data_IF_088964944635
#
_entry.id   IF_088964944635
#
_cell.length_a   1.000
_cell.length_b   1.000
_cell.length_c   1.000
_cell.angle_alpha   90.00
_cell.angle_beta   90.00
_cell.angle_gamma   90.00
#
_symmetry.space_group_name_H-M   'P 1'
#
loop_
_entity.id
_entity.type
_entity.pdbx_description
1 polymer ?
#
# COMPACT_ATOMS: atom_id res chain seq x y z
N UNK A 1 106.99 65.45 17.09
CA UNK A 1 106.80 64.54 18.27
C UNK A 1 106.08 64.10 19.37
N UNK A 2 105.03 65.75 19.42
CA UNK A 2 104.23 65.96 20.64
C UNK A 2 102.52 65.43 19.50
N UNK A 3 102.98 65.80 18.44
CA UNK A 3 102.14 66.06 16.94
C UNK A 3 102.27 64.22 16.98
N UNK A 4 102.75 63.85 17.23
CA UNK A 4 102.73 61.87 16.90
C UNK A 4 101.71 60.87 17.75
N UNK A 5 101.77 61.92 19.15
CA UNK A 5 100.55 61.03 20.17
C UNK A 5 99.29 62.15 19.94
N UNK A 6 99.24 63.15 19.44
CA UNK A 6 97.92 63.61 18.97
C UNK A 6 97.54 63.17 17.80
N UNK A 7 98.42 62.76 16.73
CA UNK A 7 97.64 61.98 15.75
C UNK A 7 97.27 60.44 15.89
N UNK A 8 98.13 59.40 17.29
CA UNK A 8 97.89 58.34 17.51
C UNK A 8 96.09 58.76 18.49
N UNK A 9 96.05 59.88 19.33
CA UNK A 9 94.84 60.12 20.08
C UNK A 9 93.92 60.36 19.18
N UNK A 10 93.84 60.95 18.09
CA UNK A 10 93.22 61.56 16.96
C UNK A 10 92.73 60.30 15.88
N UNK A 11 93.99 59.51 15.86
CA UNK A 11 93.55 58.72 15.03
C UNK A 11 92.33 57.24 16.19
N UNK A 12 92.50 57.28 17.17
CA UNK A 12 91.41 56.81 18.22
C UNK A 12 90.20 57.34 18.03
N UNK A 13 90.42 58.56 18.01
CA UNK A 13 88.94 59.61 17.35
C UNK A 13 87.97 59.14 16.35
N UNK A 14 89.31 59.43 15.13
CA UNK A 14 88.55 58.94 13.93
C UNK A 14 88.33 57.46 14.11
N UNK A 15 88.69 56.70 14.69
CA UNK A 15 88.04 55.68 15.04
C UNK A 15 86.90 55.23 15.53
N UNK A 16 86.49 56.28 16.43
CA UNK A 16 85.36 56.38 16.97
C UNK A 16 84.44 56.71 16.54
N UNK A 17 84.46 57.95 15.78
CA UNK A 17 84.00 59.01 15.11
C UNK A 17 83.34 58.17 13.93
N UNK A 18 83.41 56.80 13.19
CA UNK A 18 82.67 56.10 12.28
C UNK A 18 81.96 54.98 12.96
N UNK A 19 81.94 54.94 14.39
CA UNK A 19 81.06 54.27 15.44
C UNK A 19 79.38 55.07 14.99
N UNK A 20 80.07 56.51 15.26
CA UNK A 20 78.56 57.37 15.01
C UNK A 20 77.53 57.29 13.73
N UNK A 21 77.46 56.68 12.68
CA UNK A 21 77.26 57.02 11.60
C UNK A 21 76.76 55.64 11.19
N UNK A 22 76.73 54.28 11.67
CA UNK A 22 76.40 52.82 11.26
C UNK A 22 75.55 52.87 12.18
N UNK A 23 73.58 52.66 11.72
CA UNK A 23 72.67 52.84 12.29
C UNK A 23 72.37 51.15 12.18
N UNK A 24 72.06 50.54 13.50
CA UNK A 24 71.35 49.75 13.99
C UNK A 24 71.93 48.39 13.00
N UNK A 25 73.03 47.64 13.20
CA UNK A 25 73.21 46.29 12.52
C UNK A 25 74.18 45.90 12.89
N UNK A 26 74.74 45.08 13.69
CA UNK A 26 75.27 43.71 14.42
C UNK A 26 76.74 43.66 14.22
N UNK A 27 77.15 44.80 13.80
CA UNK A 27 78.92 45.08 13.25
C UNK A 27 79.73 46.16 14.18
N UNK A 28 79.02 46.79 15.17
CA UNK A 28 79.28 47.63 15.87
C UNK A 28 80.34 46.76 17.42
N UNK A 29 80.20 45.89 17.60
CA UNK A 29 81.45 45.43 18.59
C UNK A 29 82.37 45.22 18.26
N UNK A 30 83.41 44.85 17.23
CA UNK A 30 84.17 44.46 16.53
C UNK A 30 85.11 45.74 16.36
N UNK A 31 84.71 46.80 16.57
CA UNK A 31 85.60 48.26 15.80
C UNK A 31 85.52 48.45 17.34
N UNK A 32 85.06 48.54 18.39
CA UNK A 32 85.34 48.72 20.01
C UNK A 32 86.36 47.77 20.38
N UNK A 33 86.56 46.94 20.21
CA UNK A 33 87.57 45.40 20.15
C UNK A 33 88.99 45.81 20.19
N UNK A 34 88.97 45.83 18.75
CA UNK A 34 89.84 46.54 17.82
C UNK A 34 90.84 48.11 18.76
N UNK A 35 89.71 49.02 18.91
CA UNK A 35 90.18 49.94 19.31
C UNK A 35 90.41 50.19 20.63
N UNK A 36 90.32 48.99 21.22
CA UNK A 36 90.83 48.25 23.04
C UNK A 36 92.06 47.66 22.92
N UNK A 37 92.23 46.79 22.14
CA UNK A 37 93.46 45.84 21.28
C UNK A 37 94.24 46.73 21.10
N UNK A 38 94.30 48.38 20.54
CA UNK A 38 95.41 48.95 20.26
C UNK A 38 95.91 50.13 21.35
N UNK A 39 94.58 49.94 22.16
CA UNK A 39 95.03 51.01 23.40
C UNK A 39 96.24 50.23 24.60
N UNK A 40 96.96 48.68 24.47
CA UNK A 40 98.07 48.14 24.98
C UNK A 40 99.06 48.49 24.76
N UNK A 41 99.35 48.95 23.38
CA UNK A 41 100.76 48.98 23.04
C UNK A 41 101.13 51.09 23.09
N UNK A 42 99.85 51.27 23.01
CA UNK A 42 100.43 52.80 23.09
C UNK A 42 100.35 53.22 24.58
N UNK A 43 99.83 52.45 25.48
CA UNK A 43 100.02 52.64 27.19
C UNK A 43 101.49 51.84 27.09
N UNK A 44 101.74 51.31 26.69
CA UNK A 44 103.37 50.36 27.11
C UNK A 44 104.61 51.25 26.06
N UNK A 45 104.17 52.21 25.18
CA UNK A 45 104.77 53.15 24.90
C UNK A 45 105.11 54.45 25.48
N UNK A 46 104.05 54.66 25.94
CA UNK A 46 104.19 55.91 26.51
C UNK A 46 104.84 55.79 28.35
N UNK A 47 104.47 54.86 28.68
CA UNK A 47 105.45 53.94 29.67
C UNK A 47 107.11 54.13 29.71
N UNK A 48 107.66 53.56 28.44
CA UNK A 48 108.78 53.59 28.00
C UNK A 48 109.47 54.84 28.19
N UNK A 49 109.04 55.84 27.22
CA UNK A 49 109.23 57.15 26.94
C UNK A 49 109.03 58.30 28.35
N UNK A 50 108.88 57.17 29.29
CA UNK A 50 108.61 58.16 30.62
C UNK A 50 107.54 59.61 30.58
N UNK A 51 106.88 59.77 29.94
CA UNK A 51 105.93 60.56 29.80
C UNK A 51 104.34 60.30 30.03
N UNK A 52 104.11 59.81 31.12
CA UNK A 52 102.80 59.20 31.90
C UNK A 52 102.06 60.50 32.21
N UNK A 53 102.50 61.32 33.01
CA UNK A 53 101.92 62.71 33.46
C UNK A 53 101.67 63.23 32.15
N UNK A 54 101.90 63.49 31.08
CA UNK A 54 101.18 64.31 30.12
C UNK A 54 100.23 63.44 29.29
N UNK A 55 100.26 62.20 28.93
CA UNK A 55 98.97 61.44 27.95
C UNK A 55 97.75 61.28 29.78
N UNK A 56 98.11 61.01 30.67
CA UNK A 56 97.17 61.20 31.83
C UNK A 56 96.36 62.41 32.03
N UNK A 57 96.94 64.14 31.48
CA UNK A 57 96.25 65.06 31.39
C UNK A 57 95.33 64.82 30.50
N UNK A 58 96.29 64.48 29.05
CA UNK A 58 95.59 64.67 27.70
C UNK A 58 94.06 63.53 27.83
N UNK A 59 94.30 62.43 28.31
CA UNK A 59 92.61 61.53 28.38
C UNK A 59 92.07 62.38 29.17
N UNK A 60 92.42 63.01 30.63
CA UNK A 60 91.82 63.62 31.24
C UNK A 60 90.62 64.60 30.46
N UNK A 61 91.72 65.79 30.05
CA UNK A 61 91.24 66.58 29.06
C UNK A 61 89.81 66.23 27.70
N UNK A 62 90.75 65.00 27.36
CA UNK A 62 89.42 64.37 26.49
C UNK A 62 88.37 63.89 26.85
N UNK A 63 87.88 63.16 27.97
CA UNK A 63 87.03 62.66 28.82
C UNK A 63 85.94 64.28 28.99
N UNK A 64 86.81 65.24 29.75
CA UNK A 64 86.08 66.17 30.57
C UNK A 64 85.72 67.19 28.63
N UNK A 65 86.42 66.69 27.36
CA UNK A 65 85.74 67.44 26.36
C UNK A 65 84.57 66.54 25.83
N UNK A 66 84.42 65.49 26.04
CA UNK A 66 83.18 64.18 25.57
C UNK A 66 82.40 64.31 26.61
N UNK A 67 82.18 65.04 27.83
CA UNK A 67 81.25 65.01 28.45
C UNK A 67 80.52 66.54 28.67
N UNK A 68 81.48 67.29 28.03
CA UNK A 68 81.07 68.02 27.51
C UNK A 68 80.06 68.39 26.37
N UNK A 69 80.35 67.46 25.58
CA UNK A 69 79.50 67.19 24.20
C UNK A 69 78.51 66.53 24.79
N UNK A 70 78.25 65.64 25.51
CA UNK A 70 77.30 64.72 25.62
C UNK A 70 76.14 65.94 26.24
N UNK A 71 76.72 66.38 27.60
CA UNK A 71 75.95 67.50 27.94
C UNK A 71 74.90 68.75 27.38
N UNK A 72 76.10 69.57 25.88
CA UNK A 72 75.61 69.51 25.03
C UNK A 72 74.59 69.50 23.81
N UNK A 73 74.84 68.38 23.92
CA UNK A 73 73.56 66.93 23.20
C UNK A 73 72.42 67.03 24.19
N UNK A 74 72.21 65.86 25.10
CA UNK A 74 71.13 66.22 26.25
C UNK A 74 70.95 67.57 26.49
N UNK A 75 71.65 68.66 26.39
CA UNK A 75 70.79 69.80 26.94
C UNK A 75 70.09 70.34 25.57
N UNK A 76 70.33 70.04 24.51
CA UNK A 76 69.79 70.57 23.43
C UNK A 76 68.17 69.30 22.70
N UNK A 77 68.25 68.12 22.79
CA UNK A 77 67.95 67.19 22.56
C UNK A 77 66.81 66.42 23.95
N UNK A 78 67.04 67.02 25.63
CA UNK A 78 66.56 66.18 26.67
C UNK A 78 64.71 66.78 26.42
N UNK A 79 64.22 68.07 25.39
CA UNK A 79 62.83 67.69 25.79
C UNK A 79 62.07 66.93 24.91
N UNK A 80 62.57 66.92 23.62
CA UNK A 80 62.32 65.77 22.39
C UNK A 80 62.31 64.25 23.00
N UNK A 81 63.59 64.00 23.82
CA UNK A 81 63.52 62.94 24.82
C UNK A 81 62.00 62.75 25.74
N UNK A 82 62.10 63.68 26.39
CA UNK A 82 61.23 63.28 27.52
C UNK A 82 59.48 63.38 26.97
N UNK A 83 59.45 64.03 26.23
CA UNK A 83 58.56 63.86 25.40
C UNK A 83 58.25 62.42 24.48
N UNK A 84 59.14 62.54 24.18
CA UNK A 84 59.47 60.73 23.60
C UNK A 84 58.54 59.67 24.62
N UNK A 85 59.38 59.52 25.58
CA UNK A 85 59.01 58.95 27.05
C UNK A 85 57.54 59.34 27.29
N UNK A 86 57.21 60.36 27.46
CA UNK A 86 55.68 60.48 27.76
C UNK A 86 55.07 60.02 26.89
N UNK A 87 55.27 60.04 25.29
CA UNK A 87 54.31 59.46 24.28
C UNK A 87 54.37 57.63 24.62
N UNK A 88 55.82 57.14 24.41
CA UNK A 88 55.63 55.79 25.22
C UNK A 88 54.60 55.09 26.04
N UNK A 89 54.98 55.72 27.17
CA UNK A 89 53.77 55.96 28.47
C UNK A 89 52.28 55.66 28.41
N UNK A 90 52.07 56.95 27.48
CA UNK A 90 50.78 57.00 27.60
C UNK A 90 50.21 55.97 26.07
N UNK A 91 50.95 55.76 24.98
CA UNK A 91 51.19 54.46 24.30
C UNK A 91 50.98 52.70 25.38
N UNK A 92 51.89 52.81 25.98
CA UNK A 92 51.51 51.91 26.99
C UNK A 92 50.67 51.84 27.85
N UNK A 93 49.73 52.64 28.30
CA UNK A 93 48.86 53.17 29.00
C UNK A 93 47.03 52.83 28.08
N UNK A 94 47.51 52.92 26.90
CA UNK A 94 46.61 53.25 25.85
C UNK A 94 45.94 51.66 25.36
N UNK A 95 47.49 50.61 25.52
CA UNK A 95 47.70 49.34 25.05
C UNK A 95 46.87 48.62 26.22
N UNK A 96 47.49 49.21 27.28
CA UNK A 96 46.45 48.25 28.73
C UNK A 96 45.22 48.19 28.55
N UNK A 97 44.51 49.40 28.53
CA UNK A 97 43.35 49.87 28.13
C UNK A 97 42.41 49.36 27.32
N UNK A 98 43.38 48.83 25.97
CA UNK A 98 42.60 48.53 24.68
C UNK A 98 42.90 46.60 25.66
N UNK A 99 43.79 46.01 26.03
CA UNK A 99 44.03 44.68 26.82
C UNK A 99 42.42 44.09 27.24
N UNK A 100 42.61 45.09 28.28
CA UNK A 100 41.38 45.19 29.29
C UNK A 100 40.13 45.42 28.59
N UNK A 101 39.63 46.00 27.51
CA UNK A 101 38.57 46.27 27.02
C UNK A 101 38.45 44.59 25.62
N UNK A 102 39.40 44.43 25.20
CA UNK A 102 39.26 42.68 24.57
C UNK A 102 39.57 41.92 25.34
N UNK A 103 39.64 41.94 26.46
CA UNK A 103 39.38 40.52 27.39
C UNK A 103 38.39 40.85 27.79
N UNK A 104 37.75 41.79 27.76
CA UNK A 104 36.30 41.98 28.60
C UNK A 104 35.23 41.53 27.43
N UNK A 105 35.26 42.17 25.87
CA UNK A 105 34.92 41.73 25.01
C UNK A 105 34.67 39.92 24.55
N UNK A 106 35.83 39.67 24.49
CA UNK A 106 35.57 38.05 24.48
C UNK A 106 34.78 37.24 25.73
N UNK A 107 34.58 37.63 26.66
CA UNK A 107 34.42 37.45 28.12
C UNK A 107 32.85 37.38 27.80
N UNK A 108 32.35 38.27 27.48
CA UNK A 108 30.55 39.44 26.84
C UNK A 108 30.50 38.13 25.92
N UNK A 109 31.07 38.41 24.81
CA UNK A 109 31.06 37.21 23.41
C UNK A 109 31.14 35.52 24.01
N UNK A 110 31.85 34.69 24.69
CA UNK A 110 31.89 33.91 25.12
C UNK A 110 30.38 33.54 26.09
N UNK A 111 29.96 34.51 26.60
CA UNK A 111 28.68 34.25 27.55
C UNK A 111 27.81 34.73 26.76
N UNK A 112 27.61 35.13 25.70
CA UNK A 112 26.53 35.70 24.74
C UNK A 112 26.52 34.05 24.20
N UNK A 113 27.64 33.72 23.30
CA UNK A 113 27.41 32.44 22.74
C UNK A 113 27.36 31.43 23.68
N UNK A 114 27.37 31.09 24.73
CA UNK A 114 27.39 30.06 25.21
C UNK A 114 25.82 29.55 25.45
N UNK A 115 25.01 31.26 25.74
CA UNK A 115 24.08 31.05 26.31
C UNK A 115 22.53 30.92 24.64
N UNK A 116 23.62 31.23 23.82
CA UNK A 116 22.97 30.85 22.30
C UNK A 116 23.13 29.35 21.89
N UNK A 117 24.16 29.54 22.28
CA UNK A 117 24.62 27.45 22.21
C UNK A 117 23.64 26.80 22.93
N UNK A 118 23.41 26.91 24.23
CA UNK A 118 22.13 26.40 25.16
C UNK A 118 20.85 26.51 24.49
N UNK A 119 20.25 27.53 23.74
CA UNK A 119 19.34 28.07 23.29
C UNK A 119 19.16 27.27 22.01
N UNK A 120 20.22 26.96 21.46
CA UNK A 120 20.28 26.50 19.98
C UNK A 120 19.75 24.86 19.42
N UNK A 121 20.78 24.25 21.05
CA UNK A 121 20.45 22.59 21.69
C UNK A 121 18.99 22.67 21.96
N UNK A 122 18.44 23.79 22.95
CA UNK A 122 16.68 23.37 22.81
C UNK A 122 15.94 23.11 22.16
N UNK A 123 16.11 24.13 20.71
CA UNK A 123 15.90 24.43 19.83
C UNK A 123 15.62 23.55 18.92
N UNK A 124 16.65 22.49 18.93
CA UNK A 124 17.08 21.19 18.05
C UNK A 124 16.47 19.75 18.54
N UNK A 125 16.68 20.10 19.85
CA UNK A 125 15.61 18.79 20.86
C UNK A 125 14.57 19.56 20.11
N UNK A 126 13.82 20.99 20.28
CA UNK A 126 12.09 20.93 19.75
C UNK A 126 11.87 20.34 18.24
N UNK A 127 12.34 20.57 17.73
CA UNK A 127 12.62 20.44 16.72
C UNK A 127 12.81 18.80 16.30
N UNK A 128 12.92 18.29 16.70
CA UNK A 128 13.38 16.66 16.57
C UNK A 128 12.15 16.23 17.32
N UNK A 129 11.34 16.73 18.37
CA UNK A 129 9.84 16.92 18.78
C UNK A 129 9.14 16.90 17.85
N UNK A 130 9.18 18.22 17.30
CA UNK A 130 8.07 18.49 16.29
C UNK A 130 8.30 17.67 15.22
N UNK A 131 8.79 17.20 14.82
CA UNK A 131 9.26 16.26 13.19
C UNK A 131 8.38 14.20 14.24
N UNK A 132 8.91 14.23 15.23
CA UNK A 132 8.52 12.75 15.58
C UNK A 132 6.58 13.08 15.67
N UNK A 133 6.38 14.54 16.22
CA UNK A 133 4.98 14.67 16.40
C UNK A 133 4.34 14.53 15.18
N UNK A 134 4.40 15.16 13.85
CA UNK A 134 4.29 15.26 12.53
C UNK A 134 3.97 13.66 11.91
N UNK A 135 5.22 12.54 12.28
CA UNK A 135 5.12 11.65 11.56
C UNK A 135 4.33 10.65 12.55
N UNK A 136 3.95 10.92 13.84
CA UNK A 136 2.60 10.11 14.48
C UNK A 136 1.45 11.04 13.34
N UNK A 137 0.96 11.96 13.53
CA UNK A 137 -0.11 12.32 13.16
C UNK A 137 -0.17 11.75 11.86
N UNK A 138 0.97 11.63 10.87
CA UNK A 138 0.98 11.13 9.32
C UNK A 138 0.22 9.68 9.47
N UNK A 139 1.08 9.03 10.36
CA UNK A 139 0.53 7.48 10.98
C UNK A 139 -0.72 7.26 11.11
N UNK A 140 -1.29 8.18 12.06
CA UNK A 140 -2.57 8.63 12.67
C UNK A 140 -3.48 8.33 11.57
N UNK A 141 -2.93 9.97 10.78
CA UNK A 141 -3.91 9.47 9.29
C UNK A 141 -4.29 8.64 8.66
N UNK A 142 -3.20 8.00 8.19
CA UNK A 142 -3.31 6.48 7.40
C UNK A 142 -3.97 5.52 7.69
N UNK A 143 -4.06 5.59 9.06
CA UNK A 143 -4.68 4.26 10.04
C UNK A 143 -6.28 4.15 10.02
N UNK A 144 -6.11 6.23 10.28
CA UNK A 144 -7.93 6.15 10.10
C UNK A 144 -8.51 5.90 8.73
N UNK A 145 -7.43 6.41 7.90
CA UNK A 145 -8.25 6.01 6.61
C UNK A 145 -8.24 4.21 6.17
N UNK A 146 -7.76 3.70 6.33
CA UNK A 146 -7.96 2.33 6.73
C UNK A 146 -8.53 1.87 7.76
N UNK A 147 -9.20 2.51 8.81
CA UNK A 147 -10.66 2.34 9.65
C UNK A 147 -11.66 2.34 8.90
N UNK A 148 -11.61 3.74 8.17
CA UNK A 148 -12.91 3.69 7.59
C UNK A 148 -13.16 3.24 6.22
N UNK A 149 -12.04 2.75 5.37
CA UNK A 149 -12.36 1.52 3.93
C UNK A 149 -12.88 0.26 5.03
N UNK A 150 -12.33 -0.12 6.76
CA UNK A 150 -12.97 -1.19 6.81
C UNK A 150 -14.46 -0.91 7.03
N UNK A 151 -14.93 -0.19 7.51
CA UNK A 151 -16.02 0.48 8.18
C UNK A 151 -17.13 0.53 6.37
N UNK A 152 -16.20 0.99 5.96
CA UNK A 152 -17.34 1.54 4.39
C UNK A 152 -17.18 -0.31 3.54
N UNK A 153 -16.55 -1.29 4.07
CA UNK A 153 -16.73 -2.50 3.45
C UNK A 153 -18.11 -3.11 4.25
N UNK A 154 -18.08 -2.96 5.64
CA UNK A 154 -19.49 -3.73 6.56
C UNK A 154 -20.27 -3.36 5.87
N UNK A 155 -20.64 -1.17 5.40
CA UNK A 155 -21.67 -0.79 5.19
C UNK A 155 -21.94 -1.70 3.19
N UNK A 156 -21.31 -1.76 2.62
CA UNK A 156 -21.43 -2.40 1.02
C UNK A 156 -21.49 -3.71 0.93
N UNK A 157 -21.33 -4.53 2.63
CA UNK A 157 -21.49 -5.72 2.43
C UNK A 157 -23.42 -5.88 3.04
N UNK A 158 -23.90 -5.10 3.80
CA UNK A 158 -24.86 -4.54 3.98
C UNK A 158 -26.20 -3.89 3.21
N UNK A 159 -25.61 -3.23 1.99
CA UNK A 159 -25.77 -2.49 1.04
C UNK A 159 -26.28 -3.59 -0.12
N UNK A 160 -25.79 -4.85 -0.19
CA UNK A 160 -25.63 -5.94 -1.02
C UNK A 160 -24.57 -5.88 -1.93
N UNK A 161 -23.64 -4.50 -2.16
CA UNK A 161 -22.63 -4.06 -2.97
C UNK A 161 -21.42 -5.03 -3.36
N UNK A 162 -21.85 -6.40 -3.64
CA UNK A 162 -20.60 -7.59 -3.27
C UNK A 162 -19.34 -6.87 -4.13
N UNK A 163 -19.58 -6.35 -5.34
CA UNK A 163 -18.02 -5.92 -6.32
C UNK A 163 -17.73 -4.84 -5.68
N UNK A 164 -18.21 -3.69 -5.31
CA UNK A 164 -17.49 -2.76 -4.23
C UNK A 164 -16.88 -3.05 -2.96
N UNK A 165 -17.25 -3.98 -2.61
CA UNK A 165 -16.93 -4.85 -1.24
C UNK A 165 -15.81 -5.86 -1.50
N UNK A 166 -15.39 -6.53 -2.94
CA UNK A 166 -14.53 -7.04 -2.94
C UNK A 166 -12.99 -6.21 -3.90
N UNK A 167 -13.70 -4.96 -4.10
CA UNK A 167 -12.64 -3.81 -4.44
C UNK A 167 -11.85 -3.06 -3.30
N UNK A 168 -12.74 -2.80 -2.34
CA UNK A 168 -12.36 -2.25 -1.32
C UNK A 168 -11.38 -3.40 -0.27
N UNK A 169 -11.92 -5.10 -0.36
CA UNK A 169 -11.36 -5.39 0.47
C UNK A 169 -9.72 -5.54 -0.74
N UNK A 170 -9.28 -5.69 -1.60
CA UNK A 170 -8.82 -5.98 -2.21
C UNK A 170 -7.67 -4.81 -2.12
N UNK A 171 -8.29 -3.46 -2.15
CA UNK A 171 -7.59 -2.10 -2.27
C UNK A 171 -6.84 -1.76 -0.65
N UNK A 172 -7.75 -2.91 0.47
CA UNK A 172 -7.00 -2.87 1.73
C UNK A 172 -5.74 -3.72 1.49
N UNK A 173 -5.56 -4.58 1.21
CA UNK A 173 -4.68 -5.55 0.82
C UNK A 173 -3.69 -5.86 0.15
N UNK A 174 -3.41 -4.40 -0.97
CA UNK A 174 -2.71 -4.18 -1.69
C UNK A 174 -1.84 -2.68 -1.62
N UNK A 175 -2.78 -1.60 -0.87
CA UNK A 175 -2.32 -0.55 -0.61
C UNK A 175 -1.81 -0.12 0.29
N UNK A 176 -2.89 -0.96 1.57
CA UNK A 176 -2.87 -0.40 3.20
C UNK A 176 -2.25 -1.01 4.29
N UNK A 177 -2.03 -2.66 3.43
CA UNK A 177 -1.18 -3.41 4.07
C UNK A 177 0.39 -3.38 4.58
N UNK A 178 1.20 -2.53 3.52
CA UNK A 178 2.55 -2.48 3.21
C UNK A 178 3.13 -1.38 4.21
N UNK A 179 1.72 -0.36 4.56
CA UNK A 179 2.02 0.80 4.99
C UNK A 179 1.66 0.86 6.53
N UNK A 180 0.69 0.02 7.21
CA UNK A 180 0.38 -0.17 8.37
C UNK A 180 0.90 -1.70 8.96
N UNK A 181 2.00 -2.58 8.58
CA UNK A 181 1.83 -3.94 9.13
C UNK A 181 3.19 -3.87 9.58
N UNK A 182 4.15 -2.60 10.08
CA UNK A 182 4.78 -2.43 11.48
C UNK A 182 4.20 -2.30 12.58
N UNK A 183 2.99 -1.99 12.63
CA UNK A 183 2.00 -1.59 13.77
C UNK A 183 1.32 -2.42 14.76
N UNK A 184 1.12 -2.66 15.68
CA UNK A 184 -0.23 -3.54 16.40
C UNK A 184 -1.32 -3.96 15.39
N UNK A 185 -1.81 -2.55 15.31
CA UNK A 185 -2.82 -2.07 14.28
C UNK A 185 -3.30 -3.35 13.47
N UNK A 186 -1.76 -3.10 12.32
CA UNK A 186 -1.56 -3.88 11.12
C UNK A 186 -1.65 -5.52 11.56
N UNK A 187 -1.10 -6.01 12.40
CA UNK A 187 -1.11 -7.54 13.26
C UNK A 187 -2.70 -8.08 13.31
N UNK A 188 -3.32 -7.11 13.92
CA UNK A 188 -4.95 -7.25 14.13
C UNK A 188 -5.99 -7.29 12.34
N UNK A 189 -5.33 -5.94 11.79
CA UNK A 189 -6.04 -6.14 10.70
C UNK A 189 -5.84 -6.87 9.64
N UNK A 190 -4.30 -7.69 9.31
CA UNK A 190 -4.05 -9.04 9.38
C UNK A 190 -5.01 -10.45 9.27
N UNK A 191 -5.19 -10.57 10.87
CA UNK A 191 -6.06 -11.50 11.39
C UNK A 191 -7.80 -11.11 11.15
N UNK A 192 -8.03 -10.22 10.87
CA UNK A 192 -9.55 -9.90 10.55
C UNK A 192 -9.79 -9.81 9.01
N UNK A 193 -8.89 -9.72 7.90
CA UNK A 193 -9.04 -10.04 6.52
C UNK A 193 -9.89 -11.38 6.01
N UNK A 194 -9.27 -12.58 6.84
CA UNK A 194 -9.65 -13.45 6.68
C UNK A 194 -11.47 -13.38 6.73
N UNK A 195 -11.61 -12.81 7.88
CA UNK A 195 -13.02 -12.84 8.77
C UNK A 195 -13.84 -11.95 7.55
N UNK A 196 -13.39 -11.49 7.48
CA UNK A 196 -14.33 -10.16 6.45
C UNK A 196 -14.71 -11.34 5.25
N UNK A 197 -13.65 -11.64 4.11
CA UNK A 197 -13.66 -12.46 3.32
C UNK A 197 -14.59 -13.63 3.55
N UNK A 198 -14.96 -14.32 4.93
CA UNK A 198 -15.71 -15.48 4.98
C UNK A 198 -16.69 -14.29 5.59
N UNK A 199 -17.25 -13.38 5.76
CA UNK A 199 -18.75 -12.62 6.51
C UNK A 199 -18.82 -12.32 4.91
N UNK A 200 -17.99 -11.57 3.69
CA UNK A 200 -18.63 -11.72 2.52
C UNK A 200 -19.49 -12.45 1.64
N UNK A 201 -18.23 -14.05 1.79
CA UNK A 201 -18.84 -15.07 1.25
C UNK A 201 -20.11 -15.67 1.56
N UNK A 202 -20.25 -15.54 3.29
CA UNK A 202 -21.47 -15.86 3.72
C UNK A 202 -22.66 -15.11 3.52
N UNK A 203 -22.25 -13.97 3.51
CA UNK A 203 -23.34 -12.93 3.04
C UNK A 203 -24.13 -13.28 1.46
N UNK A 204 -23.11 -13.33 0.31
CA UNK A 204 -23.40 -13.86 -0.93
C UNK A 204 -24.01 -15.01 -0.62
N UNK A 205 -23.73 -16.24 -0.43
CA UNK A 205 -24.04 -17.62 0.00
C UNK A 205 -25.46 -17.55 0.26
N UNK A 206 -25.85 -16.49 1.35
CA UNK A 206 -26.98 -16.63 2.17
C UNK A 206 -28.11 -16.14 0.89
N UNK A 207 -27.70 -15.08 0.37
CA UNK A 207 -28.46 -14.01 -0.28
C UNK A 207 -28.83 -14.73 -1.65
N UNK A 208 -27.87 -15.86 -2.34
CA UNK A 208 -27.94 -16.77 -3.14
C UNK A 208 -29.05 -18.12 -2.86
N UNK A 209 -29.12 -18.66 -1.56
CA UNK A 209 -30.01 -19.53 -0.96
C UNK A 209 -31.32 -18.79 -0.89
N UNK A 210 -31.72 -17.61 -0.73
CA UNK A 210 -32.90 -16.76 -0.43
C UNK A 210 -33.52 -16.82 -1.89
N UNK A 211 -32.58 -16.56 -2.79
CA UNK A 211 -33.04 -16.71 -4.45
C UNK A 211 -33.34 -18.44 -4.53
N UNK A 212 -32.54 -18.94 -4.21
CA UNK A 212 -32.64 -20.45 -4.59
C UNK A 212 -34.38 -20.84 -3.86
N UNK A 213 -34.33 -20.20 -2.71
CA UNK A 213 -35.86 -20.67 -2.09
C UNK A 213 -36.79 -20.01 -2.79
N UNK A 214 -36.73 -18.62 -3.21
CA UNK A 214 -37.52 -17.59 -4.53
C UNK A 214 -37.93 -18.26 -5.69
N UNK A 215 -36.64 -18.97 -5.96
CA UNK A 215 -36.66 -19.53 -7.55
C UNK A 215 -37.87 -20.64 -7.46
N UNK A 216 -37.97 -21.49 -6.30
CA UNK A 216 -38.94 -22.82 -5.98
C UNK A 216 -40.33 -22.57 -6.30
N UNK A 217 -40.98 -20.95 -6.07
CA UNK A 217 -42.35 -20.56 -6.86
C UNK A 217 -42.22 -20.52 -7.95
N UNK A 218 -41.04 -19.55 -8.75
CA UNK A 218 -41.31 -19.42 -10.37
C UNK A 218 -40.84 -20.65 -11.14
N UNK A 219 -40.55 -21.53 -10.83
CA UNK A 219 -39.95 -23.09 -11.02
C UNK A 219 -41.14 -23.90 -11.47
N UNK A 220 -41.71 -23.77 -10.61
CA UNK A 220 -43.39 -24.02 -10.90
C UNK A 220 -44.30 -23.52 -11.61
N UNK A 221 -44.46 -22.29 -12.08
CA UNK A 221 -45.03 -21.25 -12.90
C UNK A 221 -44.20 -21.67 -14.11
N UNK A 222 -42.88 -21.63 -14.31
CA UNK A 222 -42.16 -22.14 -15.55
C UNK A 222 -42.97 -23.60 -15.95
N UNK A 223 -42.21 -24.63 -15.37
CA UNK A 223 -43.00 -25.62 -15.66
C UNK A 223 -44.76 -25.91 -16.08
N UNK A 224 -45.29 -25.05 -15.61
CA UNK A 224 -46.77 -25.27 -15.81
C UNK A 224 -46.91 -24.15 -17.05
N UNK A 225 -45.91 -23.23 -17.71
CA UNK A 225 -46.25 -22.68 -18.47
C UNK A 225 -45.89 -23.18 -19.89
N UNK A 226 -44.64 -24.18 -19.62
CA UNK A 226 -43.94 -25.05 -20.73
C UNK A 226 -44.65 -26.18 -20.75
N UNK A 227 -45.31 -26.57 -19.55
CA UNK A 227 -46.61 -27.65 -20.25
C UNK A 227 -47.72 -26.98 -20.65
N UNK A 228 -48.40 -25.98 -20.73
CA UNK A 228 -49.47 -25.89 -21.25
C UNK A 228 -48.89 -25.31 -22.53
N UNK A 229 -48.01 -24.89 -22.88
CA UNK A 229 -47.16 -24.47 -24.14
C UNK A 229 -47.12 -25.94 -25.40
N UNK A 230 -46.77 -27.14 -24.89
CA UNK A 230 -46.90 -28.73 -25.23
C UNK A 230 -48.12 -28.83 -25.31
N UNK A 231 -49.32 -28.57 -24.17
CA UNK A 231 -50.58 -28.72 -24.45
C UNK A 231 -51.56 -28.55 -25.40
N UNK A 232 -51.04 -27.44 -25.91
CA UNK A 232 -51.81 -26.29 -26.66
C UNK A 232 -51.46 -26.55 -28.51
N UNK A 233 -49.71 -26.91 -28.25
CA UNK A 233 -49.11 -27.68 -29.25
C UNK A 233 -49.77 -29.33 -29.58
N UNK A 234 -49.85 -30.05 -28.93
CA UNK A 234 -50.40 -31.50 -28.90
C UNK A 234 -51.63 -31.28 -29.20
N UNK A 235 -52.84 -29.97 -28.72
CA UNK A 235 -54.05 -29.78 -29.27
C UNK A 235 -54.65 -29.64 -30.63
N UNK A 236 -53.72 -28.69 -30.67
CA UNK A 236 -53.48 -28.28 -32.56
C UNK A 236 -53.14 -29.36 -33.66
N UNK A 237 -51.96 -30.35 -32.89
CA UNK A 237 -51.59 -31.52 -33.33
C UNK A 237 -52.80 -32.48 -33.46
N UNK A 238 -53.70 -32.87 -32.81
CA UNK A 238 -54.75 -33.68 -32.55
C UNK A 238 -56.15 -33.05 -33.77
N UNK A 239 -56.56 -31.97 -33.68
CA UNK A 239 -57.19 -31.55 -34.34
C UNK A 239 -56.74 -31.46 -35.84
N UNK A 240 -55.53 -31.11 -35.99
CA UNK A 240 -55.23 -31.25 -37.47
C UNK A 240 -54.72 -32.41 -37.88
N UNK A 241 -54.54 -33.56 -37.44
CA UNK A 241 -54.90 -35.14 -37.53
C UNK A 241 -56.19 -35.70 -37.93
N UNK A 242 -56.99 -35.54 -37.24
CA UNK A 242 -58.34 -35.68 -37.79
C UNK A 242 -59.15 -34.54 -38.66
N UNK A 243 -58.13 -33.66 -39.16
CA UNK A 243 -58.89 -32.89 -40.47
C UNK A 243 -58.07 -33.10 -41.42
N UNK A 244 -56.97 -33.69 -41.62
CA UNK A 244 -55.89 -33.88 -42.82
C UNK A 244 -56.73 -35.18 -43.44
N UNK A 245 -57.24 -35.45 -44.48
CA UNK A 245 -57.97 -36.75 -45.17
C UNK A 245 -56.93 -36.70 -46.14
N UNK A 246 -55.86 -35.71 -46.70
CA UNK A 246 -55.17 -35.91 -47.73
C UNK A 246 -54.20 -35.93 -47.67
N UNK A 247 -53.13 -36.20 -47.74
CA UNK A 247 -51.27 -36.78 -47.14
C UNK A 247 -51.01 -35.64 -48.44
N UNK A 248 -50.54 -34.47 -48.26
CA UNK A 248 -49.66 -33.77 -49.05
C UNK A 248 -48.49 -33.87 -47.84
N UNK A 249 -47.01 -34.13 -48.23
CA UNK A 249 -46.15 -35.02 -48.09
C UNK A 249 -45.09 -34.36 -47.18
N UNK A 250 -45.26 -33.59 -45.92
CA UNK A 250 -44.85 -33.14 -45.19
C UNK A 250 -44.61 -34.41 -44.14
N UNK A 251 -43.70 -34.82 -43.53
CA UNK A 251 -43.72 -35.91 -42.76
C UNK A 251 -44.03 -34.87 -41.25
N UNK A 252 -44.53 -35.73 -40.09
CA UNK A 252 -44.87 -35.03 -39.08
C UNK A 252 -44.18 -34.13 -38.52
N UNK A 253 -42.97 -35.04 -38.47
CA UNK A 253 -41.86 -33.95 -37.79
C UNK A 253 -41.00 -32.72 -38.27
N UNK A 254 -41.84 -32.74 -39.46
CA UNK A 254 -40.84 -31.41 -40.51
C UNK A 254 -41.98 -30.33 -39.96
N UNK A 255 -43.18 -30.69 -39.82
CA UNK A 255 -43.90 -29.76 -39.98
C UNK A 255 -44.19 -28.90 -38.51
N UNK A 256 -43.73 -29.80 -37.51
CA UNK A 256 -43.66 -29.94 -35.90
C UNK A 256 -42.59 -28.18 -36.01
N UNK A 257 -41.52 -28.49 -36.53
CA UNK A 257 -40.60 -27.57 -36.09
C UNK A 257 -40.80 -26.24 -36.95
N UNK A 258 -41.52 -26.55 -38.66
CA UNK A 258 -42.27 -25.07 -39.01
C UNK A 258 -43.20 -24.60 -38.00
N UNK A 259 -44.16 -25.13 -37.01
CA UNK A 259 -45.02 -24.64 -36.06
C UNK A 259 -43.74 -23.71 -35.01
N UNK A 260 -42.67 -23.93 -35.06
CA UNK A 260 -42.10 -23.32 -33.76
C UNK A 260 -41.71 -22.31 -33.96
N UNK A 261 -41.50 -21.88 -35.56
CA UNK A 261 -41.02 -20.42 -35.87
C UNK A 261 -42.42 -19.21 -35.70
N UNK A 262 -43.28 -19.51 -35.31
CA UNK A 262 -44.54 -19.04 -35.07
C UNK A 262 -45.04 -18.70 -34.06
N UNK A 263 -44.56 -19.47 -33.40
CA UNK A 263 -45.33 -19.25 -31.47
C UNK A 263 -44.34 -17.63 -30.97
N UNK A 264 -44.51 -16.83 -31.30
CA UNK A 264 -44.33 -15.66 -30.24
C UNK A 264 -44.04 -15.68 -28.90
N UNK A 265 -43.58 -16.86 -28.22
CA UNK A 265 -43.61 -16.57 -26.84
C UNK A 265 -42.47 -16.05 -25.71
N UNK A 266 -43.30 -15.18 -25.61
CA UNK A 266 -41.50 -14.84 -24.45
C UNK A 266 -40.95 -15.67 -24.16
N UNK A 267 -39.40 -15.83 -24.10
CA UNK A 267 -38.33 -16.41 -23.57
C UNK A 267 -38.20 -16.69 -21.78
N UNK A 268 -38.64 -17.97 -21.13
CA UNK A 268 -38.45 -17.70 -20.12
C UNK A 268 -37.25 -17.30 -19.18
N UNK A 269 -37.21 -16.41 -19.09
CA UNK A 269 -36.08 -15.59 -18.64
C UNK A 269 -35.99 -15.89 -16.83
N UNK A 270 -34.50 -16.13 -16.53
CA UNK A 270 -34.81 -16.52 -15.07
C UNK A 270 -33.55 -15.48 -14.41
N UNK A 271 -33.65 -14.59 -13.73
CA UNK A 271 -32.50 -13.64 -13.06
C UNK A 271 -31.38 -14.24 -12.54
N UNK A 272 -30.17 -14.60 -12.99
CA UNK A 272 -29.29 -15.18 -12.38
C UNK A 272 -28.00 -14.79 -11.91
N UNK A 273 -28.64 -13.33 -11.97
CA UNK A 273 -27.48 -12.20 -11.02
C UNK A 273 -27.00 -13.05 -9.68
N UNK A 274 -27.95 -13.46 -8.91
CA UNK A 274 -27.53 -13.54 -7.43
C UNK A 274 -26.41 -14.71 -7.66
N UNK A 275 -26.68 -16.06 -8.27
CA UNK A 275 -25.40 -16.78 -8.90
C UNK A 275 -24.37 -16.47 -9.22
N UNK A 276 -24.28 -15.49 -10.25
CA UNK A 276 -23.31 -14.84 -10.81
C UNK A 276 -22.08 -13.57 -10.05
N UNK A 277 -22.94 -13.19 -9.18
CA UNK A 277 -22.51 -12.49 -7.72
C UNK A 277 -21.48 -13.22 -6.76
N UNK A 278 -22.40 -14.59 -6.66
CA UNK A 278 -21.55 -15.61 -5.45
C UNK A 278 -20.58 -16.33 -6.34
N UNK A 279 -20.51 -16.74 -7.56
CA UNK A 279 -19.43 -17.33 -8.27
C UNK A 279 -18.14 -16.49 -8.32
N UNK A 280 -18.67 -14.77 -8.55
CA UNK A 280 -17.74 -13.71 -8.57
C UNK A 280 -16.93 -14.04 -6.98
N UNK A 281 -17.39 -13.79 -6.43
CA UNK A 281 -16.83 -13.93 -5.15
C UNK A 281 -16.17 -14.55 -4.47
N UNK A 282 -16.45 -15.88 -4.82
CA UNK A 282 -15.85 -17.18 -4.64
C UNK A 282 -14.70 -17.64 -5.42
N UNK A 283 -14.61 -17.15 -6.66
CA UNK A 283 -13.43 -16.83 -8.03
C UNK A 283 -12.64 -16.20 -7.23
N UNK A 284 -12.85 -14.74 -7.19
CA UNK A 284 -11.77 -14.03 -6.27
C UNK A 284 -11.34 -14.34 -4.96
N UNK A 285 -12.13 -14.83 -4.40
CA UNK A 285 -11.33 -16.02 -3.25
C UNK A 285 -10.49 -16.74 -3.28
N UNK A 286 -10.44 -17.46 -4.52
CA UNK A 286 -9.81 -19.08 -4.56
C UNK A 286 -10.67 -20.15 -4.09
N UNK A 287 -12.13 -19.86 -3.63
CA UNK A 287 -12.66 -21.00 -2.82
C UNK A 287 -13.81 -21.27 -4.00
N UNK A 288 -13.53 -22.00 -5.30
CA UNK A 288 -14.45 -21.76 -6.51
C UNK A 288 -14.68 -23.39 -6.30
N UNK A 289 -14.07 -23.93 -5.73
CA UNK A 289 -14.13 -25.48 -6.05
C UNK A 289 -14.97 -25.96 -4.67
N UNK A 290 -14.36 -25.32 -3.84
CA UNK A 290 -15.53 -25.70 -2.48
C UNK A 290 -17.27 -25.29 -2.97
N UNK A 291 -17.47 -23.65 -3.45
CA UNK A 291 -18.50 -23.64 -3.77
C UNK A 291 -19.06 -24.67 -4.98
N UNK A 292 -19.04 -25.24 -6.11
CA UNK A 292 -19.47 -25.98 -6.73
C UNK A 292 -19.62 -27.36 -5.97
N UNK A 293 -19.09 -27.33 -4.64
CA UNK A 293 -19.49 -28.97 -4.48
C UNK A 293 -20.51 -28.78 -3.39
N UNK A 294 -20.97 -27.79 -2.59
CA UNK A 294 -22.02 -27.17 -2.09
C UNK A 294 -22.98 -26.74 -2.77
N UNK A 295 -22.93 -26.33 -3.77
CA UNK A 295 -23.81 -26.14 -4.76
C UNK A 295 -24.35 -27.39 -5.44
N UNK A 296 -23.61 -28.04 -5.85
CA UNK A 296 -23.66 -29.53 -6.46
C UNK A 296 -24.77 -30.53 -5.31
N UNK A 297 -24.40 -30.36 -4.14
CA UNK A 297 -25.20 -31.12 -2.96
C UNK A 297 -26.44 -30.04 -2.57
N UNK A 298 -26.71 -28.84 -2.81
CA UNK A 298 -27.69 -27.87 -2.04
C UNK A 298 -28.92 -28.49 -3.80
N UNK A 299 -27.97 -28.59 -4.59
CA UNK A 299 -29.46 -29.30 -5.90
C UNK A 299 -29.71 -30.19 -5.73
N UNK A 300 -28.98 -31.40 -5.64
CA UNK A 300 -29.06 -32.73 -4.96
C UNK A 300 -29.95 -32.76 -3.98
N UNK A 301 -30.23 -32.35 -2.81
CA UNK A 301 -31.18 -31.85 -1.68
C UNK A 301 -32.84 -31.20 -2.10
N UNK A 302 -32.32 -30.35 -3.56
CA UNK A 302 -33.78 -29.60 -3.91
C UNK A 302 -34.56 -30.68 -4.24
N UNK A 303 -34.00 -31.22 -5.12
CA UNK A 303 -34.58 -32.38 -6.17
C UNK A 303 -35.21 -33.12 -5.15
N UNK A 304 -33.89 -33.80 -4.39
CA UNK A 304 -34.49 -34.75 -3.44
C UNK A 304 -36.12 -34.60 -2.37
N UNK A 305 -36.06 -33.15 -2.12
CA UNK A 305 -37.23 -32.85 -1.28
C UNK A 305 -38.56 -32.41 -2.23
N UNK A 306 -38.11 -32.24 -3.42
CA UNK A 306 -39.70 -31.90 -4.91
C UNK A 306 -40.08 -33.50 -4.69
N UNK A 307 -39.49 -34.80 -4.86
CA UNK A 307 -39.46 -35.87 -5.01
C UNK A 307 -40.36 -37.05 -3.47
N UNK A 308 -39.85 -36.35 -2.71
CA UNK A 308 -40.16 -36.17 -1.25
C UNK A 308 -41.24 -36.31 -0.95
N UNK A 309 -42.33 -35.38 -1.66
CA UNK A 309 -43.47 -34.91 -1.20
C UNK A 309 -44.67 -36.26 -1.40
N UNK A 310 -45.34 -36.17 -0.12
CA UNK A 310 -45.97 -37.61 -0.39
C UNK A 310 -47.40 -37.64 -1.66
N UNK A 311 -47.84 -38.80 -2.63
CA UNK A 311 -48.48 -38.49 -3.52
C UNK A 311 -49.06 -39.63 -3.50
N UNK A 312 -50.43 -39.91 -3.41
CA UNK A 312 -51.40 -40.47 -3.49
C UNK A 312 -52.40 -40.43 -4.81
N UNK A 313 -52.52 -41.48 -5.29
CA UNK A 313 -53.29 -41.12 -6.14
C UNK A 313 -54.77 -41.72 -5.85
N UNK A 314 -55.93 -40.51 -5.58
CA UNK A 314 -56.90 -40.97 -5.58
C UNK A 314 -57.84 -39.73 -6.35
N UNK A 315 -58.84 -41.00 -6.15
CA UNK A 315 -59.72 -40.69 -7.65
C UNK A 315 -60.65 -39.10 -7.90
N UNK A 316 -60.26 -38.24 -6.94
CA UNK A 316 -60.49 -36.85 -6.57
C UNK A 316 -59.32 -35.87 -7.11
N UNK A 317 -57.77 -35.90 -6.92
CA UNK A 317 -57.27 -35.03 -7.23
C UNK A 317 -55.71 -36.11 -7.36
N UNK A 318 -55.60 -35.54 -8.91
CA UNK A 318 -54.50 -35.98 -9.83
C UNK A 318 -53.55 -34.00 -9.38
N UNK A 319 -53.75 -33.16 -8.71
CA UNK A 319 -53.40 -32.45 -8.98
C UNK A 319 -51.87 -31.95 -7.99
N UNK A 320 -51.58 -33.05 -6.80
CA UNK A 320 -50.31 -33.03 -6.45
C UNK A 320 -48.89 -33.59 -7.39
N UNK A 321 -49.76 -34.40 -8.22
CA UNK A 321 -49.11 -34.92 -8.99
C UNK A 321 -48.58 -33.96 -10.30
N UNK A 322 -49.48 -33.48 -10.52
CA UNK A 322 -49.46 -32.68 -11.64
C UNK A 322 -48.35 -31.23 -11.11
N UNK A 323 -48.70 -30.83 -9.97
CA UNK A 323 -47.62 -29.89 -9.50
C UNK A 323 -46.18 -30.22 -9.48
N UNK A 324 -46.02 -31.44 -8.72
CA UNK A 324 -44.94 -31.96 -8.76
C UNK A 324 -44.15 -32.32 -10.09
N UNK A 325 -45.08 -32.43 -10.88
CA UNK A 325 -43.88 -32.45 -12.50
C UNK A 325 -43.66 -31.44 -12.71
N UNK A 326 -44.89 -30.20 -12.71
CA UNK A 326 -44.43 -28.84 -12.95
C UNK A 326 -43.08 -28.54 -12.18
N UNK A 327 -43.16 -29.26 -11.15
CA UNK A 327 -41.56 -28.63 -10.25
C UNK A 327 -40.51 -28.61 -10.87
N UNK A 328 -40.57 -30.38 -11.04
CA UNK A 328 -39.50 -31.70 -12.14
C UNK A 328 -39.13 -30.67 -13.26
N UNK A 329 -40.15 -30.20 -14.58
CA UNK A 329 -39.95 -29.43 -15.32
C UNK A 329 -39.35 -28.56 -15.25
N UNK A 330 -39.55 -27.40 -14.10
CA UNK A 330 -38.78 -25.99 -14.17
C UNK A 330 -37.11 -26.08 -13.56
N UNK A 331 -37.09 -27.48 -12.56
CA UNK A 331 -35.95 -27.38 -11.72
C UNK A 331 -35.03 -27.79 -12.81
N UNK A 332 -35.22 -28.34 -13.64
CA UNK A 332 -34.52 -28.78 -14.82
C UNK A 332 -34.22 -28.12 -16.10
N UNK A 333 -34.78 -27.11 -16.49
CA UNK A 333 -34.94 -25.62 -17.11
C UNK A 333 -33.87 -25.16 -16.73
N UNK A 334 -34.42 -24.77 -15.28
CA UNK A 334 -33.08 -24.11 -14.53
C UNK A 334 -31.79 -24.83 -14.78
N UNK A 335 -32.30 -25.80 -14.42
CA UNK A 335 -30.08 -26.52 -14.65
C UNK A 335 -29.85 -26.68 -15.96
N UNK A 336 -30.74 -26.47 -17.12
CA UNK A 336 -30.22 -26.39 -18.45
C UNK A 336 -29.85 -24.59 -18.41
N UNK A 337 -30.17 -23.82 -18.01
CA UNK A 337 -30.09 -22.49 -18.58
C UNK A 337 -28.78 -22.38 -17.58
N UNK A 338 -28.36 -22.41 -16.26
CA UNK A 338 -27.30 -22.56 -15.59
C UNK A 338 -25.98 -23.31 -16.58
N UNK A 339 -26.49 -24.44 -17.20
CA UNK A 339 -25.47 -25.15 -17.83
C UNK A 339 -24.92 -24.16 -18.83
N UNK A 340 -25.77 -24.02 -19.53
CA UNK A 340 -25.49 -23.08 -20.70
C UNK A 340 -24.56 -21.64 -20.41
N UNK A 341 -25.47 -20.96 -19.20
CA UNK A 341 -24.86 -19.84 -18.97
C UNK A 341 -23.18 -19.59 -18.29
N UNK A 342 -23.18 -21.04 -17.72
CA UNK A 342 -21.59 -21.11 -17.05
C UNK A 342 -21.73 -22.58 -17.02
N UNK A 343 -20.49 -22.98 -18.21
CA UNK A 343 -19.91 -24.15 -18.82
C UNK A 343 -19.07 -24.49 -17.93
N UNK A 344 -17.99 -23.87 -17.19
CA UNK A 344 -16.88 -24.08 -16.09
C UNK A 344 -17.33 -24.50 -14.99
N UNK A 345 -18.51 -24.07 -14.34
CA UNK A 345 -18.64 -23.77 -12.92
C UNK A 345 -19.69 -25.65 -12.84
N UNK A 346 -20.59 -25.45 -14.12
CA UNK A 346 -21.77 -26.92 -14.12
C UNK A 346 -21.40 -27.66 -15.02
N UNK A 347 -20.99 -28.98 -14.85
CA UNK A 347 -20.74 -29.88 -15.47
C UNK A 347 -22.03 -30.42 -16.19
N UNK A 348 -22.50 -30.55 -17.90
CA UNK A 348 -23.04 -31.64 -18.15
C UNK A 348 -23.44 -33.48 -17.65
N UNK A 349 -22.34 -33.94 -17.11
CA UNK A 349 -22.62 -35.17 -16.65
C UNK A 349 -23.00 -35.40 -14.78
N UNK A 350 -22.63 -34.06 -14.38
CA UNK A 350 -23.52 -33.63 -13.15
C UNK A 350 -24.86 -33.48 -13.04
N UNK A 351 -25.71 -33.06 -14.52
CA UNK A 351 -27.30 -32.42 -14.71
C UNK A 351 -27.71 -34.20 -15.14
N UNK A 352 -26.82 -35.18 -16.37
CA UNK A 352 -27.39 -35.52 -16.06
C UNK A 352 -27.54 -37.14 -15.31
N UNK A 353 -26.71 -36.79 -14.21
CA UNK A 353 -26.84 -37.97 -13.24
C UNK A 353 -28.15 -37.52 -12.25
N UNK A 354 -28.18 -36.27 -11.74
CA UNK A 354 -28.85 -35.81 -11.39
C UNK A 354 -30.74 -36.45 -11.82
N UNK A 355 -30.88 -36.06 -13.20
CA UNK A 355 -31.87 -36.11 -13.80
C UNK A 355 -32.08 -38.04 -13.80
N UNK A 356 -31.02 -38.65 -14.17
CA UNK A 356 -31.27 -40.02 -13.97
C UNK A 356 -31.65 -40.87 -12.80
N UNK A 357 -31.18 -39.97 -11.45
CA UNK A 357 -31.61 -40.08 -9.83
C UNK A 357 -33.17 -39.66 -9.84
N UNK A 358 -33.59 -38.67 -10.76
CA UNK A 358 -34.61 -37.93 -10.48
C UNK A 358 -36.26 -38.70 -11.52
N UNK A 359 -35.52 -39.21 -12.34
CA UNK A 359 -36.36 -40.09 -13.18
C UNK A 359 -36.52 -41.94 -12.07
N UNK A 360 -35.45 -42.03 -11.89
CA UNK A 360 -35.59 -43.53 -10.85
C UNK A 360 -36.51 -43.02 -9.75
N UNK A 361 -36.36 -42.12 -9.28
CA UNK A 361 -37.28 -41.55 -7.90
C UNK A 361 -39.21 -41.53 -8.49
N UNK A 362 -39.17 -40.97 -9.63
CA UNK A 362 -40.33 -40.90 -10.01
C UNK A 362 -40.79 -41.93 -10.44
N UNK A 363 -40.12 -43.12 -10.94
CA UNK A 363 -40.53 -44.21 -11.12
C UNK A 363 -40.80 -44.99 -10.25
N UNK A 364 -40.02 -44.67 -9.00
CA UNK A 364 -40.74 -45.52 -7.62
C UNK A 364 -41.76 -45.07 -7.49
N UNK A 365 -41.90 -43.83 -7.59
CA UNK A 365 -43.69 -43.40 -7.18
C UNK A 365 -44.71 -43.96 -7.79
N UNK A 366 -44.56 -43.92 -9.10
CA UNK A 366 -45.35 -44.25 -10.42
C UNK A 366 -45.67 -46.07 -9.78
N UNK A 367 -44.61 -46.80 -9.72
CA UNK A 367 -44.53 -48.05 -9.52
C UNK A 367 -45.56 -48.23 -8.23
N UNK A 368 -45.13 -47.64 -7.08
CA UNK A 368 -45.77 -47.38 -5.25
C UNK A 368 -47.58 -47.45 -5.97
N UNK A 369 -47.82 -46.56 -6.77
CA UNK A 369 -49.11 -46.24 -6.44
C UNK A 369 -50.18 -47.24 -8.07
N UNK A 370 -49.14 -48.19 -8.61
CA UNK A 370 -49.28 -48.74 -9.99
C UNK A 370 -50.83 -49.69 -9.71
N UNK A 371 -51.24 -49.63 -8.35
CA UNK A 371 -52.29 -50.73 -7.86
C UNK A 371 -53.68 -49.96 -8.03
N UNK A 372 -53.67 -48.40 -7.71
CA UNK A 372 -54.52 -47.33 -7.83
C UNK A 372 -54.67 -47.41 -9.24
N UNK A 373 -53.82 -47.00 -10.10
CA UNK A 373 -54.05 -46.57 -11.46
C UNK A 373 -54.62 -47.70 -12.16
N UNK A 374 -54.21 -49.07 -11.97
CA UNK A 374 -55.30 -50.13 -12.74
C UNK A 374 -56.42 -50.33 -12.05
N UNK A 375 -56.97 -49.67 -11.02
CA UNK A 375 -57.98 -49.92 -10.28
C UNK A 375 -59.29 -49.05 -10.96
N UNK A 376 -59.07 -48.16 -12.00
CA UNK A 376 -59.79 -46.75 -12.15
C UNK A 376 -59.09 -46.29 -13.29
N UNK A 377 -59.83 -46.82 -14.43
CA UNK A 377 -59.62 -46.00 -15.87
C UNK A 377 -59.81 -44.65 -16.22
N UNK A 378 -60.03 -43.76 -15.45
CA UNK A 378 -60.30 -42.18 -15.71
C UNK A 378 -58.55 -41.49 -14.77
N UNK A 379 -58.42 -42.18 -14.01
CA UNK A 379 -56.94 -42.16 -13.06
C UNK A 379 -55.61 -42.31 -14.44
N UNK A 380 -56.10 -43.72 -14.86
CA UNK A 380 -55.35 -44.11 -15.73
C UNK A 380 -54.93 -43.37 -16.71
N UNK A 381 -56.35 -42.81 -17.68
CA UNK A 381 -56.07 -42.02 -18.87
C UNK A 381 -55.47 -40.11 -18.47
N UNK A 382 -56.03 -39.75 -17.57
CA UNK A 382 -55.39 -38.89 -16.82
C UNK A 382 -53.91 -38.75 -16.50
N UNK A 383 -53.18 -39.88 -16.18
CA UNK A 383 -51.89 -39.94 -15.57
C UNK A 383 -51.42 -39.86 -16.93
N UNK A 384 -51.75 -41.25 -18.24
CA UNK A 384 -50.83 -41.25 -19.21
C UNK A 384 -50.86 -39.39 -20.11
N UNK A 385 -52.19 -38.91 -20.23
CA UNK A 385 -51.88 -37.43 -20.85
C UNK A 385 -51.08 -36.79 -19.93
N UNK A 386 -50.86 -36.42 -18.57
CA UNK A 386 -49.82 -36.07 -17.98
C UNK A 386 -48.31 -36.13 -18.52
N UNK A 387 -48.28 -37.63 -18.10
CA UNK A 387 -47.10 -38.72 -18.33
C UNK A 387 -45.87 -38.05 -19.84
N UNK A 388 -47.61 -38.37 -20.97
CA UNK A 388 -47.44 -38.06 -22.05
C UNK A 388 -46.52 -36.78 -22.62
N UNK A 389 -47.20 -35.36 -21.61
CA UNK A 389 -46.53 -34.55 -22.00
C UNK A 389 -45.59 -33.67 -21.53
N UNK A 390 -45.45 -34.38 -20.19
CA UNK A 390 -44.20 -34.19 -19.52
C UNK A 390 -42.92 -35.22 -20.20
N UNK A 391 -43.13 -36.40 -20.92
CA UNK A 391 -42.05 -37.03 -21.73
C UNK A 391 -41.54 -35.67 -22.92
N UNK A 392 -42.91 -35.09 -23.34
CA UNK A 392 -42.30 -34.42 -24.52
C UNK A 392 -41.44 -33.16 -24.41
N UNK A 393 -42.20 -32.51 -23.14
CA UNK A 393 -41.71 -31.19 -22.84
C UNK A 393 -40.24 -31.13 -22.42
N UNK A 394 -39.86 -32.65 -21.67
CA UNK A 394 -38.23 -32.83 -21.59
C UNK A 394 -37.76 -33.36 -22.61
N UNK A 395 -38.46 -34.21 -23.58
CA UNK A 395 -37.36 -34.73 -24.72
C UNK A 395 -37.09 -33.06 -25.63
N UNK A 396 -37.84 -32.04 -25.87
CA UNK A 396 -37.72 -30.74 -26.06
C UNK A 396 -36.40 -29.91 -25.93
N UNK A 397 -36.44 -30.09 -24.63
CA UNK A 397 -35.50 -29.47 -23.94
C UNK A 397 -33.66 -30.78 -23.60
N UNK A 398 -34.07 -31.36 -24.60
CA UNK A 398 -32.78 -32.26 -24.87
C UNK A 398 -32.48 -33.16 -23.64
N UNK A 399 -33.32 -33.49 -22.64
CA UNK A 399 -33.37 -34.97 -21.43
C UNK A 399 -33.45 -36.45 -22.63
N UNK A 400 -33.00 -37.08 -21.47
CA UNK A 400 -33.27 -38.21 -21.93
C UNK A 400 -33.97 -38.81 -21.40
N UNK A 401 -35.54 -39.21 -21.95
CA UNK A 401 -36.69 -39.95 -21.59
C UNK A 401 -36.85 -41.07 -21.64
N UNK A 402 -35.68 -41.84 -22.25
CA UNK A 402 -36.27 -43.48 -23.12
C UNK A 402 -36.77 -44.33 -21.67
N UNK A 403 -36.31 -44.19 -20.36
CA UNK A 403 -36.27 -45.09 -19.32
C UNK A 403 -37.83 -44.47 -19.01
N UNK A 404 -38.17 -43.53 -19.23
CA UNK A 404 -39.83 -43.01 -18.78
C UNK A 404 -41.03 -43.49 -19.62
N UNK A 405 -40.41 -43.89 -20.95
CA UNK A 405 -40.78 -44.13 -22.32
C UNK A 405 -41.39 -45.69 -22.01
N UNK A 406 -39.91 -45.94 -21.79
CA UNK A 406 -40.10 -47.96 -21.70
C UNK A 406 -41.22 -47.91 -20.35
N UNK A 407 -41.14 -46.92 -19.12
CA UNK A 407 -42.16 -47.40 -17.80
C UNK A 407 -43.47 -47.12 -18.63
N UNK A 408 -43.73 -45.82 -18.93
CA UNK A 408 -45.40 -45.75 -19.70
C UNK A 408 -45.71 -47.02 -21.06
N UNK A 409 -45.12 -47.42 -21.10
CA UNK A 409 -45.48 -48.65 -22.23
C UNK A 409 -45.64 -49.64 -21.36
N UNK A 410 -44.84 -50.22 -20.19
CA UNK A 410 -44.88 -51.20 -19.45
C UNK A 410 -46.69 -50.82 -18.54
N UNK A 411 -46.55 -49.71 -18.30
CA UNK A 411 -48.02 -49.55 -17.73
C UNK A 411 -49.57 -49.48 -18.24
N UNK A 412 -49.43 -48.92 -19.30
CA UNK A 412 -50.90 -49.06 -20.07
C UNK A 412 -50.52 -49.74 -21.19
N UNK A 413 -49.83 -50.46 -21.65
CA UNK A 413 -49.83 -51.24 -22.74
C UNK A 413 -49.76 -52.36 -22.45
N UNK A 414 -50.04 -52.92 -20.68
CA UNK A 414 -50.01 -54.43 -20.59
C UNK A 414 -51.60 -54.75 -19.79
#
# INVERSE_FOLDING_TARGET
MADSIQQQLQQLVLLSDSVGSSSAGSGGISTVEEAMEQLGPLIHSVYRANKQKMFRQQVELFAQRKDAEIMKLCGNYHQEFVQSVAQLLKVRQNTSELQEKVVGLNAEVQQSGKSLYEKKAELVNLRREQRNIQKAIDTVKSSTEVVRMVASFDEQVSEKQYYLAIKTLGALKETFMPQVRKYAFGRLLETSIPKMENKLQGAALSDMKDWLYGLKKTTRDIGRQLTQRMTKKQAMWAERDSSIKERYFVSSAVQFVLDEEFDHDDPITVEMMPLYQCLHINEKLGRRAEFRRSFTEDRSDQLSLILASPVQFVLTNLGPFEYMLHDIIGFFIVEHNILASAPDFRSKSDVDALWDTGVAKLSDIIARNIQAIRQDAEVSSVLKELLTTFTFVMEENAYDVRKLRELMMAIFEA
#
